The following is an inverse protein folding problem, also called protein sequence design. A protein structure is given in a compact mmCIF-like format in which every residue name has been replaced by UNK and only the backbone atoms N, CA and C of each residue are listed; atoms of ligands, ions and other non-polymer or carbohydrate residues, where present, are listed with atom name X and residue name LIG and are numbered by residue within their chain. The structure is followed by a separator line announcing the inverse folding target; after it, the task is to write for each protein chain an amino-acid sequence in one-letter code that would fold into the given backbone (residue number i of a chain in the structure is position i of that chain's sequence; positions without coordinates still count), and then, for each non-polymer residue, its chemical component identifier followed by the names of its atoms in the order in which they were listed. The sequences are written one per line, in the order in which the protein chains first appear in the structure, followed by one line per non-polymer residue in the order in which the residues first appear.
data_IF_008298163156
#
_entry.id   IF_008298163156
#
_cell.length_a   1.000
_cell.length_b   1.000
_cell.length_c   1.000
_cell.angle_alpha   90.00
_cell.angle_beta   90.00
_cell.angle_gamma   90.00
#
_symmetry.space_group_name_H-M   'P 1'
#
loop_
_entity.id
_entity.type
_entity.pdbx_description
1 polymer ?
#
# COMPACT_ATOMS: atom_id res chain seq x y z
N UNK A 1 9.44 -28.28 24.09
CA UNK A 1 10.37 -27.01 24.32
C UNK A 1 10.58 -26.44 22.99
N UNK A 2 11.21 -26.99 22.16
CA UNK A 2 11.10 -26.15 20.88
C UNK A 2 10.43 -26.00 19.74
N UNK A 3 9.03 -26.88 19.55
CA UNK A 3 8.27 -26.82 18.97
C UNK A 3 7.46 -26.20 19.87
N UNK A 4 6.94 -25.75 21.25
CA UNK A 4 6.07 -24.67 21.67
C UNK A 4 6.70 -23.40 21.25
N UNK A 5 8.10 -23.11 21.20
CA UNK A 5 8.64 -22.25 21.06
C UNK A 5 7.72 -21.69 19.97
N UNK A 6 8.16 -22.65 19.11
CA UNK A 6 7.88 -22.65 17.41
C UNK A 6 6.19 -22.13 17.28
N UNK A 7 5.59 -22.69 17.98
CA UNK A 7 4.22 -22.14 18.06
C UNK A 7 3.79 -20.73 18.70
N UNK A 8 4.74 -20.38 19.62
CA UNK A 8 3.90 -19.43 20.18
C UNK A 8 4.75 -18.45 19.50
N UNK A 9 5.89 -18.39 18.60
CA UNK A 9 6.16 -17.68 17.94
C UNK A 9 5.65 -17.12 16.54
N UNK A 10 4.73 -18.55 16.25
CA UNK A 10 4.14 -18.24 15.26
C UNK A 10 3.47 -17.44 15.51
N UNK A 11 2.48 -17.45 16.63
CA UNK A 11 1.04 -17.05 16.97
C UNK A 11 1.33 -15.33 17.66
N UNK A 12 2.28 -15.25 18.15
CA UNK A 12 2.72 -13.42 18.26
C UNK A 12 2.93 -13.05 16.40
N UNK A 13 3.74 -13.62 15.84
CA UNK A 13 3.44 -13.12 14.67
C UNK A 13 2.04 -12.75 13.56
N UNK A 14 1.33 -13.58 14.20
CA UNK A 14 -0.15 -13.47 13.53
C UNK A 14 -0.31 -12.58 14.47
N UNK A 15 -0.68 -12.30 15.27
CA UNK A 15 -1.03 -11.07 16.41
C UNK A 15 -0.66 -10.21 15.60
N UNK A 16 0.67 -9.57 15.43
CA UNK A 16 1.40 -8.49 15.18
C UNK A 16 0.49 -8.20 13.68
N UNK A 17 0.58 -9.30 12.91
CA UNK A 17 0.11 -9.54 11.67
C UNK A 17 -1.60 -8.30 11.43
N UNK A 18 -2.32 -8.92 13.04
CA UNK A 18 -3.72 -9.20 13.04
C UNK A 18 -4.11 -6.99 13.46
N UNK A 19 -2.85 -6.76 14.54
CA UNK A 19 -2.76 -5.48 14.81
C UNK A 19 -2.52 -4.59 13.85
N UNK A 20 -1.51 -4.69 12.65
CA UNK A 20 -1.40 -3.90 11.71
C UNK A 20 -2.26 -3.71 10.72
N UNK A 21 -3.24 -4.68 10.44
CA UNK A 21 -4.38 -4.88 9.64
C UNK A 21 -5.40 -4.06 10.02
N UNK A 22 -5.12 -4.12 11.81
CA UNK A 22 -6.50 -3.14 11.68
C UNK A 22 -6.33 -1.82 11.79
N UNK A 23 -5.33 -1.81 12.31
CA UNK A 23 -4.63 -0.55 12.02
C UNK A 23 -5.09 0.57 10.35
N UNK A 24 -4.78 -0.36 9.36
CA UNK A 24 -4.99 0.07 8.09
C UNK A 24 -6.55 0.33 7.38
N UNK A 25 -7.14 -1.01 8.48
CA UNK A 25 -8.68 -0.88 7.96
C UNK A 25 -9.41 0.58 8.67
N UNK A 26 -8.84 0.67 10.42
CA UNK A 26 -9.61 1.76 11.13
C UNK A 26 -9.04 2.75 10.48
N UNK A 27 -8.20 2.97 9.98
CA UNK A 27 -7.54 4.14 9.23
C UNK A 27 -7.36 4.20 7.61
N UNK A 28 -8.35 4.50 6.71
CA UNK A 28 -7.61 4.49 5.27
C UNK A 28 -7.38 5.61 4.89
N UNK A 29 -7.26 6.68 5.09
CA UNK A 29 -6.63 7.60 4.74
C UNK A 29 -4.98 8.07 5.12
N UNK A 30 -4.26 6.75 5.72
CA UNK A 30 -3.06 6.95 6.00
C UNK A 30 -2.35 7.10 4.45
N UNK A 31 -1.43 8.55 4.62
CA UNK A 31 -0.59 9.17 3.75
C UNK A 31 0.56 9.01 3.36
N UNK A 32 0.92 8.61 4.85
CA UNK A 32 2.48 8.83 5.11
C UNK A 32 2.92 7.03 6.54
N UNK A 33 3.83 6.61 5.31
CA UNK A 33 4.96 5.25 6.86
C UNK A 33 6.03 5.54 6.82
N UNK A 34 6.55 5.47 8.21
CA UNK A 34 7.81 5.51 8.39
C UNK A 34 8.55 4.52 9.09
N UNK A 35 9.36 3.49 8.59
CA UNK A 35 10.07 2.79 9.42
C UNK A 35 11.47 3.00 10.26
N UNK A 36 11.11 2.91 11.87
CA UNK A 36 11.82 3.88 13.10
C UNK A 36 12.82 2.54 13.79
N UNK A 37 13.97 3.12 13.53
CA UNK A 37 14.68 2.58 14.77
C UNK A 37 13.97 2.14 16.31
N UNK A 38 14.23 1.38 16.67
CA UNK A 38 13.68 1.13 18.08
C UNK A 38 13.78 2.39 18.92
N UNK A 39 15.14 2.81 19.01
CA UNK A 39 15.66 4.23 19.94
C UNK A 39 14.27 5.59 19.36
N UNK A 40 14.35 5.58 18.06
CA UNK A 40 13.96 6.75 17.21
C UNK A 40 12.53 6.56 17.77
N UNK A 41 11.66 5.24 17.39
CA UNK A 41 10.51 4.90 17.97
C UNK A 41 9.90 5.34 19.53
N UNK A 42 10.82 4.59 20.12
CA UNK A 42 10.48 5.20 21.54
C UNK A 42 10.96 6.64 21.99
N UNK A 43 11.59 7.33 21.38
CA UNK A 43 11.46 9.06 21.72
C UNK A 43 10.11 9.41 21.26
N UNK A 44 9.54 8.46 19.83
CA UNK A 44 8.29 9.50 19.45
C UNK A 44 7.07 9.05 20.34
N UNK A 45 7.15 7.66 20.94
CA UNK A 45 6.23 7.58 21.96
C UNK A 45 6.34 8.22 23.55
N UNK A 46 7.05 8.75 23.86
CA UNK A 46 7.20 9.79 24.94
C UNK A 46 7.06 11.06 24.65
N UNK A 47 7.20 11.34 23.71
CA UNK A 47 6.29 12.74 22.99
C UNK A 47 5.07 12.67 22.74
N UNK A 48 4.87 11.81 22.59
CA UNK A 48 2.63 11.16 22.27
C UNK A 48 2.29 11.61 23.46
N UNK A 49 1.56 12.19 23.63
CA UNK A 49 0.57 11.83 24.79
C UNK A 49 -0.62 11.51 24.35
N UNK A 50 -0.98 10.74 23.38
CA UNK A 50 -2.10 10.09 23.19
C UNK A 50 -2.32 8.19 22.96
N UNK A 51 -3.44 8.20 23.20
CA UNK A 51 -3.87 6.56 23.81
C UNK A 51 -4.09 5.46 22.20
N UNK A 52 -3.38 5.87 21.30
CA UNK A 52 -3.64 4.89 19.47
C UNK A 52 -2.03 3.96 19.76
N UNK A 53 -1.46 3.71 20.91
CA UNK A 53 -0.09 3.18 20.79
C UNK A 53 -0.21 2.41 20.94
N UNK A 54 0.50 1.19 20.39
CA UNK A 54 0.85 -0.62 20.37
C UNK A 54 2.53 -0.15 20.55
N UNK A 55 3.23 -1.34 21.48
CA UNK A 55 4.62 -1.67 21.39
C UNK A 55 5.52 -1.53 20.31
N UNK A 56 4.42 -1.70 18.76
CA UNK A 56 5.34 -1.34 17.74
C UNK A 56 4.94 -0.84 16.43
N UNK A 57 3.61 -0.25 16.73
CA UNK A 57 3.10 0.71 15.65
C UNK A 57 2.55 2.23 16.62
N UNK A 58 2.66 3.26 16.14
CA UNK A 58 2.28 4.25 16.12
C UNK A 58 1.48 4.93 14.86
N UNK A 59 -0.17 5.48 15.20
CA UNK A 59 -1.11 5.65 14.23
C UNK A 59 -1.48 7.31 14.70
N UNK A 60 -1.19 8.41 14.25
CA UNK A 60 -1.75 9.30 14.76
C UNK A 60 -1.82 10.51 13.13
N UNK A 61 -2.50 11.32 13.26
CA UNK A 61 -2.77 12.56 11.83
C UNK A 61 -2.52 11.98 10.46
N UNK A 62 -2.83 10.78 10.18
CA UNK A 62 -3.38 9.72 8.97
C UNK A 62 -1.56 9.29 8.43
N UNK A 63 -0.35 9.55 9.73
CA UNK A 63 0.92 8.74 9.77
C UNK A 63 0.83 7.92 10.65
N UNK A 64 1.72 7.10 9.73
CA UNK A 64 1.88 5.49 10.56
C UNK A 64 3.34 4.98 10.23
N UNK A 65 3.78 5.03 12.16
CA UNK A 65 5.16 4.64 12.38
C UNK A 65 5.14 3.23 13.01
N UNK A 66 6.12 2.51 11.72
CA UNK A 66 6.38 0.71 12.31
C UNK A 66 7.80 0.77 13.10
N UNK A 67 7.81 0.38 14.41
CA UNK A 67 9.32 -0.11 14.67
C UNK A 67 9.82 -1.04 13.57
N UNK A 68 11.24 -0.51 14.03
CA UNK A 68 11.80 -1.76 12.75
C UNK A 68 12.37 -3.17 13.16
N UNK A 69 12.54 -3.47 14.46
CA UNK A 69 12.91 -4.65 15.29
C UNK A 69 11.42 -5.68 14.53
N UNK A 70 10.32 -5.36 14.39
CA UNK A 70 9.21 -6.08 14.20
C UNK A 70 8.88 -6.45 12.68
N UNK A 71 9.74 -5.66 11.80
CA UNK A 71 9.60 -5.85 10.68
C UNK A 71 9.81 -7.40 9.65
N UNK A 72 10.73 -7.92 10.33
CA UNK A 72 11.36 -9.34 9.52
C UNK A 72 9.75 -10.32 9.69
N UNK A 73 9.57 -10.33 11.14
CA UNK A 73 8.20 -11.09 11.94
C UNK A 73 7.00 -10.54 11.22
N UNK A 74 6.82 -9.30 10.84
CA UNK A 74 5.45 -8.72 10.17
C UNK A 74 5.71 -9.09 8.86
N UNK A 75 6.69 -9.07 8.61
CA UNK A 75 6.54 -9.54 6.56
C UNK A 75 6.59 -11.03 6.45
N UNK A 76 7.11 -11.69 7.17
CA UNK A 76 6.99 -13.24 7.35
C UNK A 76 5.47 -14.17 7.14
N UNK A 77 4.80 -12.86 8.36
CA UNK A 77 3.30 -12.99 9.13
C UNK A 77 2.76 -12.85 7.45
N UNK A 78 2.48 -11.52 7.46
CA UNK A 78 1.91 -11.19 6.06
C UNK A 78 2.01 -12.17 4.95
N UNK A 79 3.29 -12.41 4.09
CA UNK A 79 4.04 -13.06 2.92
C UNK A 79 3.04 -14.31 3.77
N UNK A 80 2.88 -15.16 4.94
CA UNK A 80 2.36 -16.69 4.83
C UNK A 80 0.79 -16.16 4.66
N UNK A 81 0.23 -15.11 5.02
CA UNK A 81 -0.94 -14.88 4.99
C UNK A 81 -1.63 -14.38 3.67
N UNK A 82 -0.99 -14.08 2.98
CA UNK A 82 -1.29 -13.53 1.52
C UNK A 82 -1.32 -14.99 0.96
N UNK A 83 0.02 -15.43 0.99
CA UNK A 83 -0.31 -17.06 0.14
C UNK A 83 -1.02 -17.70 0.54
N UNK A 84 -1.82 -18.10 1.92
CA UNK A 84 -2.77 -18.58 2.32
C UNK A 84 -4.06 -18.30 1.61
N UNK A 85 -4.30 -17.27 1.49
CA UNK A 85 -5.30 -16.65 0.87
C UNK A 85 -5.35 -16.91 -0.86
N UNK A 86 -4.44 -17.10 -1.55
CA UNK A 86 -4.12 -17.16 -2.59
C UNK A 86 -4.40 -18.88 -2.94
N UNK A 87 -3.98 -19.84 -1.79
CA UNK A 87 -3.63 -21.06 -2.74
C UNK A 87 -4.88 -22.17 -3.22
N UNK A 88 -6.37 -21.13 -2.63
CA UNK A 88 -7.39 -21.65 -2.84
C UNK A 88 -8.16 -21.15 -4.20
N UNK A 89 -7.16 -21.04 -5.46
CA UNK A 89 -8.32 -20.03 -6.58
C UNK A 89 -9.40 -21.12 -6.88
N UNK A 90 -10.58 -20.97 -6.59
CA UNK A 90 -11.17 -21.09 -7.40
C UNK A 90 -11.23 -20.11 -8.70
N UNK A 91 -11.88 -20.51 -10.28
CA UNK A 91 -11.72 -19.42 -11.43
C UNK A 91 -11.98 -18.24 -11.29
N UNK A 92 -13.35 -17.89 -9.82
CA UNK A 92 -13.28 -16.62 -9.36
C UNK A 92 -13.47 -16.68 -7.71
N UNK A 93 -12.44 -16.03 -7.52
CA UNK A 93 -12.67 -15.80 -5.94
C UNK A 93 -13.69 -15.46 -5.37
N UNK A 94 -14.26 -15.85 -4.22
CA UNK A 94 -15.56 -15.70 -3.57
C UNK A 94 -15.77 -14.13 -2.87
N UNK A 95 -16.23 -13.70 -2.38
CA UNK A 95 -16.28 -12.09 -2.13
C UNK A 95 -15.55 -12.49 -0.36
N UNK A 96 -15.70 -13.38 0.39
CA UNK A 96 -14.30 -13.81 1.46
C UNK A 96 -13.57 -13.45 0.64
N UNK A 97 -12.87 -14.35 -0.17
CA UNK A 97 -11.75 -14.67 -0.59
C UNK A 97 -10.76 -13.97 -0.82
N UNK A 98 -11.75 -12.63 -1.70
CA UNK A 98 -11.11 -11.87 -2.38
C UNK A 98 -10.48 -10.63 -1.20
N UNK A 99 -11.40 -10.26 -0.40
CA UNK A 99 -11.33 -9.79 0.91
C UNK A 99 -10.11 -9.80 1.52
N UNK A 100 -9.97 -10.85 1.58
CA UNK A 100 -8.99 -11.81 2.47
C UNK A 100 -7.28 -11.40 1.83
N UNK A 101 -7.83 -11.34 0.83
CA UNK A 101 -6.27 -11.30 -0.65
C UNK A 101 -5.86 -9.45 -0.71
N UNK A 102 -7.33 -9.17 -0.54
CA UNK A 102 -7.26 -7.43 -0.34
C UNK A 102 -6.09 -7.14 0.60
N UNK A 103 -6.92 -7.55 1.61
CA UNK A 103 -6.41 -7.03 3.38
C UNK A 103 -5.04 -7.39 2.93
N UNK A 104 -4.24 -8.98 3.39
CA UNK A 104 -2.80 -8.87 3.52
C UNK A 104 -2.07 -8.54 2.21
N UNK A 105 -2.55 -8.82 0.80
CA UNK A 105 -1.54 -7.70 -0.34
C UNK A 105 -1.60 -6.41 0.32
N UNK A 106 -2.77 -5.83 0.87
CA UNK A 106 -2.08 -4.25 1.21
C UNK A 106 -0.91 -4.24 2.27
N UNK A 107 -1.75 -4.84 3.37
CA UNK A 107 -0.34 -5.45 4.37
C UNK A 107 1.29 -5.44 3.82
N UNK A 108 0.81 -6.48 2.78
CA UNK A 108 2.45 -7.14 2.45
C UNK A 108 3.44 -6.18 1.52
N UNK A 109 2.48 -5.68 1.23
CA UNK A 109 3.23 -4.36 -0.50
C UNK A 109 3.68 -3.30 0.20
N UNK A 110 3.03 -2.76 1.84
CA UNK A 110 3.56 -1.54 2.65
C UNK A 110 4.49 -2.38 3.14
N UNK A 111 5.09 -2.94 3.79
CA UNK A 111 6.18 -3.74 4.24
C UNK A 111 7.44 -3.57 3.03
N UNK A 112 6.47 -4.43 1.84
CA UNK A 112 7.85 -4.69 0.56
C UNK A 112 7.09 -4.96 -0.98
N UNK A 113 7.27 -3.23 -1.52
CA UNK A 113 6.05 -3.12 -2.49
C UNK A 113 6.84 -3.62 -4.13
N UNK A 114 8.02 -4.59 -3.84
CA UNK A 114 8.49 -4.86 -5.14
C UNK A 114 7.75 -6.16 -5.70
N UNK A 115 6.52 -7.03 -4.43
CA UNK A 115 6.42 -7.90 -4.70
C UNK A 115 5.50 -8.27 -5.92
N UNK A 116 5.46 -8.51 -6.82
CA UNK A 116 4.98 -8.44 -8.22
C UNK A 116 3.63 -9.36 -7.57
N UNK A 117 4.30 -10.58 -7.26
CA UNK A 117 2.72 -11.67 -6.82
C UNK A 117 1.26 -11.14 -6.21
N UNK A 118 1.95 -9.85 -5.13
CA UNK A 118 0.49 -9.33 -4.80
C UNK A 118 0.29 -8.19 -5.27
N UNK A 119 0.55 -7.39 -6.26
CA UNK A 119 0.26 -6.83 -7.07
C UNK A 119 -0.58 -7.23 -8.10
N UNK A 120 0.01 -8.61 -8.47
CA UNK A 120 -1.16 -9.21 -9.71
C UNK A 120 -2.32 -9.90 -8.57
N UNK A 121 -2.24 -10.52 -7.62
CA UNK A 121 -2.90 -10.90 -6.80
C UNK A 121 -4.91 -9.73 -6.74
N UNK A 122 -4.18 -8.61 -6.57
CA UNK A 122 -5.15 -7.41 -6.46
C UNK A 122 -5.61 -7.35 -8.13
N UNK A 123 -5.12 -7.20 -8.79
CA UNK A 123 -5.50 -6.59 -10.02
C UNK A 123 -6.39 -8.14 -10.55
N UNK A 124 -6.18 -9.19 -10.29
CA UNK A 124 -7.00 -10.65 -10.13
C UNK A 124 -8.22 -10.05 -9.61
N UNK A 125 -8.64 -9.66 -8.49
CA UNK A 125 -9.42 -9.33 -7.57
C UNK A 125 -10.28 -8.59 -8.12
N UNK A 126 -9.36 -7.24 -8.62
CA UNK A 126 -10.15 -6.15 -9.18
C UNK A 126 -10.87 -6.14 -10.47
N UNK A 127 -10.17 -7.08 -11.18
CA UNK A 127 -10.55 -7.38 -12.88
C UNK A 127 -12.34 -8.54 -12.61
N UNK A 128 -12.10 -9.08 -11.48
CA UNK A 128 -13.13 -10.00 -11.65
C UNK A 128 -14.38 -9.21 -11.25
N UNK A 129 -14.27 -8.36 -9.81
CA UNK A 129 -15.43 -7.60 -8.92
C UNK A 129 -14.85 -6.18 -9.01
N UNK A 130 -15.48 -6.41 -10.32
CA UNK A 130 -15.08 -4.14 -10.58
C UNK A 130 -15.76 -3.55 -9.57
N UNK A 131 -15.31 -2.37 -9.63
CA UNK A 131 -15.23 -1.28 -8.46
C UNK A 131 -14.55 -0.54 -8.53
N UNK A 132 -14.80 0.82 -8.92
CA UNK A 132 -14.86 2.40 -8.73
C UNK A 132 -13.97 2.97 -7.68
N UNK A 133 -14.67 2.69 -6.28
CA UNK A 133 -14.24 2.81 -5.09
C UNK A 133 -13.08 2.06 -5.12
N UNK A 134 -13.19 1.11 -4.94
CA UNK A 134 -11.65 -0.12 -4.94
C UNK A 134 -10.19 0.34 -5.49
N UNK A 135 -10.91 0.73 -7.19
CA UNK A 135 -9.37 1.47 -8.04
C UNK A 135 -9.06 2.58 -7.40
N UNK A 136 -9.62 3.19 -6.58
CA UNK A 136 -9.69 4.62 -5.98
C UNK A 136 -8.61 4.36 -4.75
N UNK A 137 -9.32 3.33 -4.12
CA UNK A 137 -8.27 2.83 -3.30
C UNK A 137 -6.91 2.06 -3.95
N UNK A 138 -6.66 1.67 -4.40
CA UNK A 138 -5.27 1.12 -5.11
C UNK A 138 -4.55 2.23 -5.68
N UNK A 139 -5.47 3.59 -6.17
CA UNK A 139 -4.38 4.63 -6.27
C UNK A 139 -4.09 5.49 -5.14
N UNK A 140 -4.84 5.37 -3.63
CA UNK A 140 -4.28 6.03 -2.23
C UNK A 140 -3.04 5.23 -1.95
N UNK A 141 -3.33 3.78 -2.20
CA UNK A 141 -2.00 2.61 -1.81
C UNK A 141 -0.94 3.14 -2.53
N UNK A 142 -1.07 3.13 -3.89
CA UNK A 142 0.04 3.57 -4.44
C UNK A 142 0.41 5.35 -3.99
N UNK A 143 0.03 6.26 -3.41
CA UNK A 143 0.65 7.24 -3.41
C UNK A 143 0.72 6.97 -1.69
N UNK A 144 0.20 6.42 -1.06
CA UNK A 144 1.07 5.76 0.30
C UNK A 144 2.21 5.72 -0.25
N UNK A 145 2.79 4.38 -0.57
CA UNK A 145 3.89 3.46 -1.62
C UNK A 145 4.61 4.19 -1.60
N UNK A 146 4.22 5.30 -3.00
CA UNK A 146 5.72 6.43 -3.68
C UNK A 146 6.03 7.15 -2.30
N UNK A 147 5.39 7.72 -0.94
CA UNK A 147 5.52 8.65 -0.63
C UNK A 147 6.93 8.36 0.03
N UNK A 148 6.80 6.63 1.03
CA UNK A 148 8.53 6.56 1.32
C UNK A 148 9.30 5.69 0.36
N UNK A 149 9.01 4.89 -1.20
CA UNK A 149 9.61 4.32 -2.16
C UNK A 149 9.20 5.27 -3.37
N UNK A 150 9.65 6.31 -3.34
CA UNK A 150 9.61 7.32 -5.06
C UNK A 150 9.62 6.65 -6.03
N UNK A 151 10.69 6.11 -5.96
CA UNK A 151 11.24 5.25 -7.49
C UNK A 151 10.74 3.84 -7.65
N UNK A 152 9.93 3.55 -7.16
CA UNK A 152 9.65 2.01 -6.92
C UNK A 152 8.51 1.99 -8.17
N UNK A 153 8.94 1.24 -9.40
CA UNK A 153 8.73 0.63 -10.67
C UNK A 153 7.12 -0.21 -10.20
N UNK A 154 7.33 -1.09 -9.79
CA UNK A 154 6.26 -2.05 -9.53
C UNK A 154 4.80 -1.37 -9.05
N UNK A 155 5.03 0.27 -7.99
CA UNK A 155 4.49 0.27 -7.97
C UNK A 155 3.17 1.73 -8.75
N UNK A 156 4.45 2.54 -9.65
CA UNK A 156 4.47 3.24 -10.47
C UNK A 156 3.56 2.13 -11.76
N UNK A 157 4.00 1.18 -12.08
CA UNK A 157 3.14 0.11 -13.21
C UNK A 157 2.13 0.31 -12.66
N UNK A 158 1.14 -0.57 -11.39
CA UNK A 158 0.54 -0.88 -10.98
C UNK A 158 -0.40 0.61 -11.09
N UNK A 159 -0.07 1.45 -10.28
CA UNK A 159 -0.94 2.85 -10.50
C UNK A 159 -1.41 3.20 -12.28
N UNK A 160 -0.40 2.87 -13.29
CA UNK A 160 -0.78 3.07 -14.72
C UNK A 160 -1.74 2.27 -15.24
N UNK A 161 -1.51 0.50 -14.25
CA UNK A 161 -2.77 -0.04 -14.70
C UNK A 161 -4.09 0.91 -14.65
N UNK A 162 -4.43 0.87 -13.00
CA UNK A 162 -5.54 1.37 -12.54
C UNK A 162 -5.78 2.56 -13.21
N UNK A 163 -5.39 3.38 -13.30
CA UNK A 163 -5.97 5.03 -14.56
C UNK A 163 -6.06 4.34 -15.33
N UNK A 164 -5.56 3.29 -16.41
CA UNK A 164 -5.88 2.81 -17.15
C UNK A 164 -7.46 2.13 -17.44
N UNK A 165 -7.46 1.49 -16.34
CA UNK A 165 -8.79 1.08 -16.08
C UNK A 165 -10.18 1.64 -15.65
N UNK A 166 -9.82 2.48 -14.90
CA UNK A 166 -10.69 4.29 -14.64
C UNK A 166 -11.38 4.66 -15.70
N UNK A 167 -10.24 5.18 -16.85
CA UNK A 167 -10.24 6.07 -18.10
C UNK A 167 -11.47 5.30 -19.27
N UNK A 168 -10.87 3.66 -19.06
CA UNK A 168 -12.11 3.03 -19.64
C UNK A 168 -13.36 2.92 -19.43
N UNK A 169 -13.89 3.17 -18.46
CA UNK A 169 -15.31 3.18 -17.70
C UNK A 169 -16.07 4.84 -16.81
N UNK A 170 -14.98 5.71 -16.98
CA UNK A 170 -15.34 6.88 -16.80
C UNK A 170 -15.63 7.90 -17.30
N UNK A 171 -16.66 8.37 -17.28
CA UNK A 171 -16.71 9.31 -18.62
C UNK A 171 -16.40 10.55 -18.05
N UNK A 172 -15.65 10.84 -17.64
CA UNK A 172 -15.32 12.40 -16.73
C UNK A 172 -13.41 11.87 -15.93
N UNK A 173 -12.79 12.08 -16.90
CA UNK A 173 -11.20 11.40 -16.48
C UNK A 173 -10.63 13.10 -15.89
N UNK A 174 -10.81 14.20 -16.69
CA UNK A 174 -10.23 15.33 -16.10
C UNK A 174 -9.72 15.49 -14.78
N UNK A 175 -10.79 15.66 -13.91
CA UNK A 175 -10.03 15.20 -12.31
C UNK A 175 -9.10 14.66 -11.85
N UNK A 176 -9.30 13.43 -12.37
CA UNK A 176 -8.13 12.29 -12.11
C UNK A 176 -7.05 12.60 -12.25
N UNK A 177 -6.76 12.96 -13.37
CA UNK A 177 -5.36 13.95 -14.45
C UNK A 177 -4.59 14.73 -13.47
N UNK A 178 -5.94 15.67 -13.09
CA UNK A 178 -5.60 16.65 -12.34
C UNK A 178 -4.92 16.70 -11.06
N UNK A 179 -5.44 15.94 -10.56
CA UNK A 179 -4.99 15.02 -8.97
C UNK A 179 -3.58 14.57 -9.54
N UNK A 180 -3.29 13.36 -10.69
CA UNK A 180 -2.63 12.41 -10.57
C UNK A 180 -1.50 13.59 -10.91
N UNK A 181 -1.33 14.69 -12.29
CA UNK A 181 -0.22 15.64 -12.17
C UNK A 181 0.14 15.88 -11.29
N UNK A 182 -0.74 16.88 -9.82
CA UNK A 182 0.02 17.31 -9.14
C UNK A 182 0.62 16.24 -7.99
N UNK A 183 0.52 15.29 -8.01
CA UNK A 183 1.03 14.04 -7.24
C UNK A 183 2.63 13.67 -8.02
N UNK A 184 2.62 13.93 -9.61
CA UNK A 184 3.58 13.43 -9.88
C UNK A 184 4.59 14.75 -9.80
N UNK A 185 4.13 16.14 -9.72
CA UNK A 185 5.31 16.96 -9.40
C UNK A 185 5.60 16.53 -8.20
N UNK A 186 4.93 17.10 -6.92
CA UNK A 186 4.65 16.23 -5.68
C UNK A 186 6.33 15.32 -5.13
N UNK A 187 5.86 14.60 -6.03
CA UNK A 187 7.01 13.24 -5.71
C UNK A 187 8.56 13.45 -6.89
N UNK A 188 8.14 14.33 -7.51
CA UNK A 188 9.25 14.84 -8.81
C UNK A 188 10.23 15.83 -7.87
N UNK A 189 9.53 16.84 -6.74
CA UNK A 189 10.17 17.98 -6.12
C UNK A 189 10.85 16.92 -4.93
N UNK A 190 10.43 15.58 -4.63
CA UNK A 190 10.46 15.61 -2.89
C UNK A 190 11.58 14.27 -3.08
N UNK A 191 11.71 14.38 -4.38
CA UNK A 191 12.73 13.11 -5.04
C UNK A 191 13.74 13.24 -6.02
N UNK A 192 14.89 13.68 -5.70
CA UNK A 192 16.08 14.01 -6.41
C UNK A 192 16.24 13.03 -7.59
N UNK A 193 16.30 13.18 -9.36
CA UNK A 193 16.64 12.47 -10.28
C UNK A 193 15.73 11.42 -10.28
N UNK A 194 14.22 11.58 -10.35
CA UNK A 194 12.90 10.68 -10.16
C UNK A 194 12.75 10.34 -11.46
N UNK A 195 13.53 9.57 -12.63
CA UNK A 195 13.13 9.41 -13.75
C UNK A 195 11.66 8.74 -13.97
N UNK A 196 11.46 8.04 -12.67
CA UNK A 196 10.14 7.09 -13.19
C UNK A 196 8.65 8.20 -12.56
N UNK A 197 8.92 9.02 -11.89
CA UNK A 197 7.63 10.11 -11.97
C UNK A 197 7.58 11.06 -13.16
N UNK A 198 8.80 11.29 -13.70
CA UNK A 198 8.85 11.97 -15.04
C UNK A 198 8.41 10.85 -16.21
N UNK A 199 8.73 9.83 -16.06
CA UNK A 199 8.21 8.72 -17.20
C UNK A 199 6.94 8.87 -17.12
N UNK A 200 6.25 8.57 -15.91
CA UNK A 200 5.08 8.48 -15.54
C UNK A 200 3.92 9.56 -15.81
N UNK A 201 4.88 10.91 -15.99
CA UNK A 201 4.12 11.92 -16.68
C UNK A 201 4.37 12.26 -17.75
N UNK A 202 4.95 11.51 -18.17
CA UNK A 202 5.36 11.48 -19.87
C UNK A 202 3.83 10.73 -20.29
N UNK A 203 4.00 9.50 -20.18
CA UNK A 203 2.98 8.63 -20.08
C UNK A 203 1.50 9.16 -19.86
N UNK A 204 1.51 10.12 -19.04
CA UNK A 204 -0.22 10.53 -19.34
C UNK A 204 -0.68 11.51 -19.91
N UNK A 205 0.36 12.08 -20.51
CA UNK A 205 0.10 12.92 -21.87
C UNK A 205 -1.35 12.51 -23.02
N UNK A 206 -1.38 11.26 -22.89
CA UNK A 206 -2.44 11.11 -24.07
C UNK A 206 -4.20 10.64 -23.25
N UNK A 207 -4.35 11.07 -21.97
CA UNK A 207 -5.38 11.57 -20.76
C UNK A 207 -5.31 13.06 -20.69
N UNK A 208 -4.14 14.32 -20.70
CA UNK A 208 -4.05 15.29 -20.67
C UNK A 208 -4.82 16.26 -21.47
N UNK A 209 -5.27 17.34 -21.08
CA UNK A 209 -5.77 18.45 -22.28
C UNK A 209 -4.83 19.42 -22.28
N UNK A 210 -4.85 19.91 -23.89
CA UNK A 210 -3.65 20.02 -24.61
C UNK A 210 -3.26 21.27 -23.46
N UNK A 211 -3.91 21.89 -22.82
CA UNK A 211 -3.27 23.02 -21.82
C UNK A 211 -2.08 22.49 -20.83
N UNK A 212 -2.29 21.17 -20.21
CA UNK A 212 -1.79 20.36 -19.43
C UNK A 212 -0.53 19.61 -20.17
N UNK A 213 -0.60 19.24 -21.27
CA UNK A 213 1.19 18.88 -21.64
C UNK A 213 2.12 19.68 -22.45
N UNK A 214 1.79 21.00 -21.68
CA UNK A 214 2.64 22.14 -22.25
C UNK A 214 3.94 22.43 -21.26
N UNK A 215 3.62 21.89 -20.12
CA UNK A 215 4.70 22.29 -18.76
C UNK A 215 5.65 21.00 -18.12
#
# INVERSE_FOLDING_TARGET
MEQEEEAAAAQAEGDLLRDFERILHDDPLIDEVGFLHPTQFHSLLVDSTNKSTSQYFWCADHKLAISSNILPDLYRAARRAHSNATLNPSSSPSASAAALIMTHSKALLILCPDLLTAWNSRKMVLSTNFNISHLKDELRLCALILSYSPKNESTWSHRRWVIKKLAQQLQHIPELIDKESLLVEDIAEKSKMNYRAWRHRCWLIPYMKTEQARL
#
